data_IF_100331338502
#
_entry.id   IF_100331338502
#
_cell.length_a   1.000
_cell.length_b   1.000
_cell.length_c   1.000
_cell.angle_alpha   90.00
_cell.angle_beta   90.00
_cell.angle_gamma   90.00
#
_symmetry.space_group_name_H-M   'P 1'
#
loop_
_entity.id
_entity.type
_entity.pdbx_description
1 polymer ?
#
# COMPACT_ATOMS: atom_id res chain seq x y z
N UNK A 1 -1.17 8.97 12.15
CA UNK A 1 -2.70 8.86 11.94
C UNK A 1 -3.31 7.97 10.51
N UNK A 2 -3.69 7.20 10.00
CA UNK A 2 -4.02 6.93 9.06
C UNK A 2 -5.12 7.35 7.84
N UNK A 3 -4.64 7.90 7.02
CA UNK A 3 -5.94 8.87 6.17
C UNK A 3 -6.41 8.01 5.14
N UNK A 4 -7.73 7.94 4.87
CA UNK A 4 -8.55 6.98 4.12
C UNK A 4 -7.72 7.41 2.88
N UNK A 5 -8.12 5.58 2.21
CA UNK A 5 -7.28 5.92 1.00
C UNK A 5 -8.49 5.95 -0.26
N UNK A 6 -8.19 7.23 -0.64
CA UNK A 6 -8.92 8.07 -1.91
C UNK A 6 -8.33 8.13 -3.55
N UNK A 7 -8.80 8.90 -4.21
CA UNK A 7 -8.31 8.87 -5.70
C UNK A 7 -7.12 10.15 -5.58
N UNK A 8 -7.77 11.12 -4.66
CA UNK A 8 -6.73 12.32 -4.20
C UNK A 8 -5.31 11.83 -3.86
N UNK A 9 -5.12 10.79 -2.68
CA UNK A 9 -4.37 10.48 -2.08
C UNK A 9 -3.14 10.18 -3.32
N UNK A 10 -3.40 9.39 -4.21
CA UNK A 10 -2.87 8.25 -5.14
C UNK A 10 -2.45 9.36 -5.92
N UNK A 11 -3.10 10.16 -6.30
CA UNK A 11 -2.31 11.86 -7.13
C UNK A 11 -1.57 12.39 -6.54
N UNK A 12 -1.31 11.88 -5.20
CA UNK A 12 -0.33 13.20 -4.40
C UNK A 12 1.04 12.55 -4.94
N UNK A 13 1.14 11.22 -4.52
CA UNK A 13 2.20 10.64 -5.01
C UNK A 13 2.89 10.27 -5.90
N UNK A 14 1.36 10.10 -7.06
CA UNK A 14 1.61 9.14 -8.39
C UNK A 14 2.53 8.02 -8.75
N UNK A 15 2.33 7.33 -8.02
CA UNK A 15 3.41 6.06 -7.83
C UNK A 15 2.84 4.83 -7.92
N UNK A 16 2.98 3.80 -7.63
CA UNK A 16 2.56 2.50 -7.23
C UNK A 16 4.11 1.59 -7.01
N UNK A 17 3.82 0.79 -6.32
CA UNK A 17 4.88 -0.35 -6.27
C UNK A 17 4.05 -1.82 -6.83
N UNK A 18 4.85 -2.56 -7.16
CA UNK A 18 4.88 -3.76 -7.28
C UNK A 18 4.79 -4.87 -6.35
N UNK A 19 3.95 -5.87 -5.75
CA UNK A 19 4.27 -6.98 -5.34
C UNK A 19 4.71 -8.25 -6.25
N UNK A 20 5.91 -8.58 -5.47
CA UNK A 20 6.50 -9.65 -6.13
C UNK A 20 6.02 -11.06 -6.30
N UNK A 21 5.22 -11.35 -5.21
CA UNK A 21 4.52 -12.71 -5.00
C UNK A 21 3.54 -12.74 -6.23
N UNK A 22 2.54 -11.56 -6.43
CA UNK A 22 1.27 -11.27 -6.94
C UNK A 22 1.36 -10.71 -8.36
N UNK A 23 2.57 -9.81 -8.31
CA UNK A 23 2.52 -8.89 -9.79
C UNK A 23 2.01 -7.50 -9.39
N UNK A 24 0.66 -7.50 -8.45
CA UNK A 24 -0.25 -6.56 -8.79
C UNK A 24 0.79 -5.30 -8.14
N UNK A 25 0.23 -4.19 -8.86
CA UNK A 25 0.42 -2.85 -8.31
C UNK A 25 -0.24 -2.45 -7.10
N UNK A 26 0.06 -2.04 -6.74
CA UNK A 26 -0.06 -1.35 -4.95
C UNK A 26 -0.32 -0.01 -4.95
N UNK A 27 -0.81 0.99 -4.61
CA UNK A 27 -1.38 2.74 -5.12
C UNK A 27 -0.63 3.01 -3.78
N UNK A 28 0.07 3.81 -3.53
CA UNK A 28 0.91 4.85 -2.48
C UNK A 28 0.06 5.95 -2.86
N UNK A 29 -0.24 6.06 -0.93
CA UNK A 29 -0.71 7.52 -0.70
C UNK A 29 -0.24 8.35 0.02
N UNK A 30 -0.45 10.35 -0.32
CA UNK A 30 0.37 10.84 0.93
C UNK A 30 -0.78 11.23 1.47
N UNK A 31 -0.81 12.12 1.91
CA UNK A 31 -1.85 13.25 2.73
C UNK A 31 -1.79 14.09 2.12
N UNK A 32 -0.52 14.90 1.44
CA UNK A 32 -0.30 16.26 0.37
C UNK A 32 0.03 15.95 -0.94
N UNK A 33 1.06 16.79 -1.30
CA UNK A 33 1.42 16.29 -2.54
C UNK A 33 2.71 16.21 -2.42
N UNK A 34 4.03 15.82 -2.70
CA UNK A 34 5.23 15.73 -2.62
C UNK A 34 6.33 16.47 -3.67
N UNK A 35 7.14 17.19 -3.70
CA UNK A 35 7.73 17.71 -4.25
C UNK A 35 8.09 16.51 -5.42
N UNK A 36 9.17 17.31 -6.36
CA UNK A 36 9.61 16.16 -7.52
C UNK A 36 11.21 15.94 -6.83
N UNK A 37 11.67 16.61 -5.99
CA UNK A 37 12.84 15.81 -5.46
C UNK A 37 12.14 14.59 -4.33
N UNK A 38 11.37 14.72 -3.64
CA UNK A 38 11.08 14.09 -2.90
C UNK A 38 10.49 12.68 -3.46
N UNK A 39 9.97 13.11 -4.83
CA UNK A 39 9.30 12.01 -5.42
C UNK A 39 10.46 10.91 -5.98
N UNK A 40 11.01 11.77 -6.62
CA UNK A 40 12.68 10.74 -7.12
C UNK A 40 13.12 10.04 -6.02
N UNK A 41 13.93 10.45 -4.82
CA UNK A 41 14.11 10.08 -3.45
C UNK A 41 13.19 8.57 -3.68
N UNK A 42 11.95 8.80 -3.26
CA UNK A 42 11.39 7.79 -2.86
C UNK A 42 11.12 6.52 -4.08
N UNK A 43 11.10 7.35 -5.70
CA UNK A 43 11.08 6.18 -6.29
C UNK A 43 12.73 5.64 -6.61
N UNK A 44 13.37 5.92 -6.34
CA UNK A 44 14.78 5.35 -5.99
C UNK A 44 14.80 4.16 -4.79
N UNK A 45 14.66 4.42 -3.62
CA UNK A 45 13.91 3.77 -2.93
C UNK A 45 13.18 2.44 -3.05
N UNK A 46 11.97 2.76 -3.78
CA UNK A 46 11.02 1.72 -4.05
C UNK A 46 10.98 0.94 -5.03
N UNK A 47 12.56 1.05 -5.93
CA UNK A 47 13.22 0.40 -6.63
C UNK A 47 14.41 -0.33 -6.25
N UNK A 48 15.00 -0.30 -5.21
CA UNK A 48 15.46 -0.89 -4.32
C UNK A 48 15.19 -2.15 -3.77
N UNK A 49 14.30 -1.59 -3.50
CA UNK A 49 13.42 -2.84 -2.38
C UNK A 49 12.56 -4.42 -2.94
N UNK A 50 12.31 -5.32 -2.22
CA UNK A 50 10.79 -5.90 -2.90
C UNK A 50 9.89 -5.69 -1.80
N UNK A 51 8.74 -5.86 -2.42
CA UNK A 51 7.40 -5.09 -1.90
C UNK A 51 6.92 -6.81 -1.81
N UNK A 52 5.70 -7.05 -0.56
CA UNK A 52 5.14 -7.87 -0.34
C UNK A 52 3.55 -7.40 0.05
N UNK A 53 2.70 -7.89 -0.32
CA UNK A 53 1.24 -7.43 -0.29
C UNK A 53 1.41 -7.59 1.69
N UNK A 54 0.50 -6.50 2.30
CA UNK A 54 0.45 -6.80 3.31
C UNK A 54 1.40 -5.88 4.44
N UNK A 55 2.62 -5.85 3.96
CA UNK A 55 3.70 -4.85 4.26
C UNK A 55 3.55 -3.64 4.36
N UNK A 56 3.89 -2.61 5.49
CA UNK A 56 3.81 -1.08 5.65
C UNK A 56 5.20 -1.01 5.73
N UNK A 57 5.92 0.10 4.29
CA UNK A 57 6.85 0.44 4.48
C UNK A 57 7.70 1.04 6.09
N UNK A 58 7.10 1.30 7.00
CA UNK A 58 7.57 0.98 8.36
C UNK A 58 8.14 0.01 8.68
N UNK A 59 7.78 -1.44 8.14
CA UNK A 59 8.70 -2.33 8.35
C UNK A 59 9.63 -2.63 7.30
N UNK A 60 9.56 -1.71 6.35
CA UNK A 60 10.93 -2.03 5.61
C UNK A 60 12.02 -0.50 6.15
N UNK A 61 11.95 0.55 6.35
CA UNK A 61 12.55 1.42 6.85
C UNK A 61 13.31 0.65 8.30
N UNK A 62 12.95 0.03 8.85
CA UNK A 62 13.68 -1.08 9.85
C UNK A 62 14.60 -1.46 9.06
N UNK A 63 14.67 -1.90 7.68
CA UNK A 63 15.72 -3.05 7.32
C UNK A 63 16.66 -1.36 6.35
N UNK A 64 16.35 -0.99 5.97
CA UNK A 64 17.38 0.57 5.33
C UNK A 64 18.57 0.53 6.92
N UNK A 65 17.71 1.20 7.83
CA UNK A 65 18.92 1.17 9.02
C UNK A 65 19.88 0.75 9.31
N UNK A 66 19.38 -1.12 8.79
CA UNK A 66 20.29 -1.96 8.92
C UNK A 66 21.28 -2.30 8.12
N UNK A 67 20.91 -1.76 7.02
CA UNK A 67 21.94 -2.27 5.90
C UNK A 67 23.17 -1.30 5.75
N UNK A 68 22.92 -0.33 6.63
CA UNK A 68 24.15 1.03 6.53
C UNK A 68 25.27 0.39 7.72
N UNK A 69 25.49 -0.62 7.69
CA UNK A 69 26.63 -1.15 9.01
C UNK A 69 27.72 -2.20 8.21
N UNK A 70 27.50 -2.82 6.89
CA UNK A 70 28.39 -3.55 6.45
C UNK A 70 28.76 -3.50 5.16
N UNK A 71 29.86 -2.57 4.60
CA UNK A 71 30.76 -2.67 3.85
C UNK A 71 32.22 -1.85 4.03
N UNK A 72 33.27 -2.50 4.23
CA UNK A 72 34.44 -1.90 4.62
C UNK A 72 35.32 -3.54 5.07
N UNK A 73 35.77 -3.92 4.30
CA UNK A 73 36.85 -5.40 4.02
C UNK A 73 37.88 -4.82 4.80
N UNK A 74 38.52 -5.51 5.85
CA UNK A 74 40.31 -5.85 5.80
C UNK A 74 40.55 -7.09 6.45
N UNK A 75 41.02 -7.80 6.21
CA UNK A 75 41.43 -9.39 6.71
C UNK A 75 42.01 -9.61 7.91
N UNK A 76 42.45 -10.55 8.90
CA UNK A 76 43.32 -11.34 9.21
C UNK A 76 43.58 -11.92 11.05
N UNK A 77 43.38 -12.84 11.34
CA UNK A 77 43.64 -13.00 12.41
C UNK A 77 43.59 -13.23 13.85
N UNK A 78 42.11 -14.51 14.33
CA UNK A 78 42.98 -15.26 15.05
C UNK A 78 44.01 -14.98 16.66
N UNK A 79 43.47 -14.58 17.96
CA UNK A 79 44.27 -14.81 19.08
C UNK A 79 43.21 -14.89 20.24
N UNK A 80 42.82 -15.80 20.98
CA UNK A 80 43.05 -15.70 22.60
C UNK A 80 42.64 -14.72 23.48
N UNK A 81 41.65 -15.45 24.96
CA UNK A 81 41.58 -14.54 25.57
C UNK A 81 42.41 -13.39 26.71
N UNK A 82 41.44 -12.10 26.90
CA UNK A 82 41.09 -12.61 28.47
C UNK A 82 40.21 -11.04 29.25
N UNK A 83 39.70 -11.54 30.06
CA UNK A 83 39.05 -10.88 31.17
C UNK A 83 39.07 -9.61 31.63
N UNK A 84 38.47 -8.47 31.90
CA UNK A 84 38.42 -7.88 32.97
C UNK A 84 39.15 -6.59 33.39
N UNK A 85 38.91 -5.36 33.41
CA UNK A 85 38.45 -4.52 34.68
C UNK A 85 37.68 -3.29 34.92
N UNK A 86 36.93 -3.13 35.49
CA UNK A 86 36.11 -1.95 35.91
C UNK A 86 36.94 -0.90 36.28
N UNK A 87 36.80 0.52 35.80
CA UNK A 87 37.12 1.75 36.24
C UNK A 87 35.93 3.01 36.17
N UNK A 88 35.22 3.29 37.28
CA UNK A 88 34.31 4.39 37.48
C UNK A 88 35.48 5.60 37.33
N UNK A 89 35.20 6.46 36.46
CA UNK A 89 35.45 7.83 37.16
C UNK A 89 34.41 9.12 36.52
N UNK A 90 33.85 9.49 37.28
CA UNK A 90 32.76 10.85 37.26
C UNK A 90 33.83 12.08 36.38
N UNK A 91 33.23 12.85 35.07
CA UNK A 91 33.40 13.71 34.92
C UNK A 91 32.36 14.99 34.26
N UNK A 92 31.61 15.84 34.90
CA UNK A 92 30.96 16.61 34.43
C UNK A 92 31.23 17.02 32.81
N UNK A 93 30.66 17.25 32.07
CA UNK A 93 30.74 18.33 31.00
C UNK A 93 29.49 18.57 30.24
N UNK A 94 28.83 19.44 30.70
CA UNK A 94 27.72 20.25 29.50
C UNK A 94 27.92 20.28 28.21
N UNK A 95 28.13 19.06 27.26
CA UNK A 95 27.75 18.78 25.90
C UNK A 95 26.61 19.43 25.42
N UNK A 96 25.93 19.95 25.06
CA UNK A 96 24.76 20.43 23.84
C UNK A 96 25.07 19.79 23.36
N UNK A 97 24.31 18.32 23.25
CA UNK A 97 23.98 17.69 22.15
C UNK A 97 23.00 18.09 21.54
N UNK A 98 23.70 19.15 20.72
CA UNK A 98 22.33 19.59 19.51
C UNK A 98 22.64 18.12 18.63
N UNK A 99 21.42 17.53 19.02
CA UNK A 99 21.01 16.27 18.43
C UNK A 99 20.54 16.57 16.57
N UNK A 100 21.46 16.95 15.90
CA UNK A 100 21.15 16.79 14.47
C UNK A 100 21.64 15.22 14.43
N UNK A 101 20.08 14.65 14.63
CA UNK A 101 20.26 13.57 14.12
C UNK A 101 19.50 13.92 12.33
N UNK A 102 20.42 13.50 11.82
CA UNK A 102 20.23 13.55 10.47
C UNK A 102 19.08 12.73 10.31
N UNK A 103 17.90 13.26 10.10
CA UNK A 103 16.79 12.49 9.91
C UNK A 103 16.60 11.73 8.46
N UNK A 104 16.78 10.83 8.26
CA UNK A 104 17.23 9.90 6.73
C UNK A 104 15.76 10.62 6.15
N UNK A 105 16.26 10.93 5.14
CA UNK A 105 15.23 11.52 4.00
C UNK A 105 13.91 10.45 3.65
N UNK A 106 14.51 9.76 3.68
CA UNK A 106 13.09 8.70 3.15
C UNK A 106 12.51 8.25 4.40
N UNK A 107 12.94 8.24 5.92
CA UNK A 107 12.25 8.20 6.71
C UNK A 107 11.07 8.89 7.22
N UNK A 108 11.32 10.70 6.86
CA UNK A 108 10.42 11.93 6.65
C UNK A 108 9.72 11.45 5.49
N UNK A 109 9.64 11.10 4.36
CA UNK A 109 8.79 10.87 3.30
C UNK A 109 7.72 9.14 3.98
N UNK A 110 8.34 8.50 4.83
CA UNK A 110 7.57 7.11 5.01
C UNK A 110 6.29 8.01 6.29
N UNK A 111 6.82 9.10 6.49
CA UNK A 111 5.53 9.42 7.98
C UNK A 111 4.54 9.78 7.18
N UNK A 112 4.90 10.45 5.73
CA UNK A 112 3.21 11.35 4.88
C UNK A 112 3.20 10.27 3.96
N UNK A 113 4.08 9.55 3.23
CA UNK A 113 3.56 8.49 2.59
C UNK A 113 3.23 6.87 3.20
N UNK A 114 2.07 6.15 2.88
CA UNK A 114 1.28 4.83 3.05
C UNK A 114 1.11 4.04 2.02
N UNK A 115 1.36 2.66 2.58
CA UNK A 115 0.81 1.52 1.46
C UNK A 115 -0.22 1.08 2.29
N UNK A 116 -1.58 0.43 2.18
CA UNK A 116 -2.62 -0.05 2.75
C UNK A 116 -2.18 -1.15 2.89
N UNK A 117 -1.83 -2.04 3.80
CA UNK A 117 -2.15 -2.77 4.91
C UNK A 117 -2.62 -3.89 4.36
N UNK A 118 -3.93 -3.49 4.32
CA UNK A 118 -5.38 -4.41 4.29
C UNK A 118 -5.32 -5.20 3.11
N UNK A 119 -4.63 -4.73 2.02
CA UNK A 119 -4.15 -5.48 0.52
C UNK A 119 -3.64 -6.68 0.76
N UNK A 120 -3.96 -7.86 0.74
CA UNK A 120 -3.05 -9.07 0.21
C UNK A 120 -2.89 -9.54 -1.34
N UNK A 121 -2.53 -10.14 -1.36
CA UNK A 121 -2.11 -10.77 -2.99
C UNK A 121 -3.76 -11.74 -3.65
N UNK A 122 -4.54 -11.36 -2.79
CA UNK A 122 -6.17 -12.08 -3.50
C UNK A 122 -6.97 -11.06 -3.26
N UNK A 123 -6.60 -9.97 -3.07
CA UNK A 123 -7.22 -8.44 -2.94
C UNK A 123 -7.48 -8.34 -4.37
N UNK A 124 -8.55 -7.67 -4.83
CA UNK A 124 -8.28 -6.78 -6.30
C UNK A 124 -7.63 -5.73 -6.11
N UNK A 125 -7.27 -4.85 -7.32
CA UNK A 125 -6.98 -3.47 -7.38
C UNK A 125 -7.24 -2.75 -6.58
N UNK A 126 -6.85 -1.73 -6.34
CA UNK A 126 -7.45 -0.12 -5.46
C UNK A 126 -8.24 0.10 -6.65
N UNK A 127 -9.52 0.81 -5.94
CA UNK A 127 -10.36 2.01 -6.71
C UNK A 127 -9.50 3.08 -6.82
N UNK A 128 -8.24 3.57 -6.29
CA UNK A 128 -7.75 4.68 -6.33
C UNK A 128 -6.93 5.17 -7.82
N UNK A 129 -6.40 3.67 -7.91
CA UNK A 129 -5.74 3.18 -9.36
C UNK A 129 -6.18 3.63 -10.44
N UNK A 130 -7.68 3.11 -10.87
CA UNK A 130 -8.36 3.50 -11.73
C UNK A 130 -9.20 4.97 -12.24
N UNK A 131 -9.39 5.54 -10.49
CA UNK A 131 -10.11 7.00 -10.43
C UNK A 131 -9.12 7.83 -10.49
N UNK A 132 -7.42 7.41 -10.19
CA UNK A 132 -6.46 8.37 -10.61
C UNK A 132 -6.54 8.75 -11.96
N UNK A 133 -6.58 7.73 -12.92
CA UNK A 133 -6.36 7.95 -14.32
C UNK A 133 -5.00 8.25 -14.78
N UNK A 134 -4.05 8.13 -14.12
CA UNK A 134 -2.47 8.69 -14.60
C UNK A 134 -1.69 6.86 -14.42
N UNK A 135 -2.56 6.05 -14.01
CA UNK A 135 -1.69 4.54 -14.45
C UNK A 135 -1.99 3.93 -15.69
N UNK A 136 -1.59 2.57 -16.15
CA UNK A 136 -2.47 1.83 -17.27
C UNK A 136 -3.54 0.95 -16.81
N UNK A 137 -4.42 1.01 -17.83
CA UNK A 137 -5.49 0.41 -17.39
C UNK A 137 -5.42 -1.36 -17.59
N UNK A 138 -5.48 -1.72 -16.29
CA UNK A 138 -5.90 -3.27 -16.26
C UNK A 138 -6.57 -3.79 -15.61
N UNK A 139 -6.63 -5.45 -15.30
CA UNK A 139 -7.99 -5.72 -15.19
C UNK A 139 -7.84 -5.83 -13.17
N UNK A 140 -9.17 -5.69 -13.15
CA UNK A 140 -8.99 -4.98 -11.53
C UNK A 140 -9.08 -5.93 -10.80
N UNK A 141 -8.77 -7.17 -11.34
CA UNK A 141 -8.82 -8.95 -10.36
C UNK A 141 -7.36 -9.41 -10.61
N UNK A 142 -7.02 -9.32 -11.59
CA UNK A 142 -5.50 -10.06 -12.15
C UNK A 142 -4.78 -9.48 -12.27
N UNK A 143 -4.86 -8.01 -12.36
CA UNK A 143 -3.79 -6.86 -13.12
C UNK A 143 -3.44 -7.44 -14.26
N UNK A 144 -3.06 -7.59 -15.25
CA UNK A 144 -3.06 -8.39 -16.94
C UNK A 144 -3.58 -6.68 -17.61
N UNK A 145 -2.46 -6.36 -18.33
CA UNK A 145 -3.02 -4.99 -19.31
C UNK A 145 -3.82 -5.73 -20.57
N UNK A 146 -3.80 -6.97 -21.16
CA UNK A 146 -4.76 -7.63 -22.07
C UNK A 146 -5.97 -7.72 -22.12
N UNK A 147 -6.70 -7.97 -23.23
CA UNK A 147 -7.76 -8.77 -23.57
C UNK A 147 -8.86 -7.86 -22.20
N UNK A 148 -9.02 -6.66 -22.07
CA UNK A 148 -9.51 -5.82 -21.01
C UNK A 148 -10.78 -5.51 -22.06
N UNK A 149 -11.62 -5.92 -21.17
CA UNK A 149 -13.30 -5.64 -21.13
C UNK A 149 -13.44 -4.37 -20.78
N UNK A 150 -13.52 -3.42 -21.17
CA UNK A 150 -14.05 -2.21 -20.80
C UNK A 150 -15.46 -1.96 -20.74
N UNK A 151 -16.30 -1.93 -20.27
CA UNK A 151 -17.96 -1.38 -20.39
C UNK A 151 -18.16 -0.19 -19.33
N UNK A 152 -18.63 0.82 -19.81
CA UNK A 152 -18.93 1.86 -19.28
C UNK A 152 -19.52 2.00 -18.04
N UNK A 153 -18.61 2.53 -16.99
CA UNK A 153 -19.07 2.93 -15.62
C UNK A 153 -18.23 1.70 -14.78
N UNK A 154 -17.81 0.82 -15.63
CA UNK A 154 -17.40 -0.43 -15.00
C UNK A 154 -15.84 -0.41 -14.76
N UNK A 155 -15.22 -1.27 -13.41
CA UNK A 155 -14.20 -1.10 -13.71
C UNK A 155 -13.65 -2.22 -14.58
N UNK A 156 -12.70 -2.26 -15.61
CA UNK A 156 -11.37 -3.29 -16.33
C UNK A 156 -12.09 -4.14 -16.03
N UNK A 157 -11.97 -5.68 -16.53
CA UNK A 157 -11.88 -7.02 -16.32
C UNK A 157 -11.10 -7.79 -17.56
N UNK A 158 -10.59 -8.90 -17.55
CA UNK A 158 -10.01 -9.33 -17.93
C UNK A 158 -10.98 -10.67 -18.88
N UNK A 159 -11.27 -10.88 -19.72
CA UNK A 159 -12.07 -11.96 -20.35
C UNK A 159 -12.29 -13.47 -19.26
N UNK A 160 -11.47 -13.87 -18.43
CA UNK A 160 -11.75 -14.89 -17.81
C UNK A 160 -11.99 -14.54 -16.18
N UNK A 161 -11.90 -13.58 -15.69
CA UNK A 161 -12.18 -12.48 -14.25
C UNK A 161 -13.50 -12.02 -14.64
N UNK A 162 -13.89 -11.42 -16.13
CA UNK A 162 -14.93 -10.85 -15.99
C UNK A 162 -16.27 -12.17 -16.28
N UNK A 163 -16.05 -12.88 -16.61
CA UNK A 163 -16.79 -13.97 -16.16
C UNK A 163 -17.37 -14.59 -15.33
N UNK A 164 -16.34 -15.21 -13.99
CA UNK A 164 -16.25 -15.76 -12.82
C UNK A 164 -16.97 -14.00 -11.99
N UNK A 165 -16.80 -12.80 -12.27
CA UNK A 165 -17.42 -11.60 -11.54
C UNK A 165 -19.08 -11.55 -12.09
N UNK A 166 -19.40 -11.93 -13.24
CA UNK A 166 -20.35 -11.87 -13.53
C UNK A 166 -21.59 -12.89 -12.82
N UNK A 167 -21.30 -14.84 -12.74
CA UNK A 167 -21.64 -15.26 -11.82
C UNK A 167 -21.93 -14.80 -10.64
N UNK A 168 -20.86 -14.12 -9.46
CA UNK A 168 -21.00 -13.39 -8.32
C UNK A 168 -21.80 -12.59 -8.75
N UNK A 169 -21.99 -11.57 -9.72
CA UNK A 169 -23.66 -10.83 -9.70
C UNK A 169 -24.74 -11.29 -9.75
N UNK A 170 -24.76 -12.67 -10.71
CA UNK A 170 -25.85 -13.53 -10.52
C UNK A 170 -26.54 -13.95 -9.10
N UNK A 171 -25.34 -14.03 -8.77
CA UNK A 171 -26.05 -15.15 -7.13
C UNK A 171 -26.56 -13.85 -6.67
N UNK A 172 -26.43 -12.80 -6.21
CA UNK A 172 -26.78 -11.69 -5.78
C UNK A 172 -28.25 -11.27 -6.46
N UNK A 173 -28.68 -11.71 -7.18
CA UNK A 173 -29.81 -12.03 -8.46
C UNK A 173 -30.42 -13.26 -8.16
N UNK A 174 -30.57 -14.00 -6.87
CA UNK A 174 -31.36 -14.93 -6.52
C UNK A 174 -32.99 -14.37 -6.66
N UNK A 175 -33.28 -14.64 -7.81
CA UNK A 175 -34.89 -13.96 -7.93
C UNK A 175 -35.74 -14.72 -6.90
N UNK A 176 -36.56 -13.81 -6.06
CA UNK A 176 -37.73 -14.14 -5.18
C UNK A 176 -38.77 -14.44 -6.33
N UNK A 177 -38.73 -16.15 -5.99
CA UNK A 177 -39.49 -16.85 -6.57
C UNK A 177 -41.56 -16.25 -6.78
N UNK A 178 -40.92 -16.24 -8.26
CA UNK A 178 -42.62 -16.20 -8.10
C UNK A 178 -43.69 -16.79 -7.96
N UNK A 179 -44.65 -16.24 -7.03
CA UNK A 179 -45.69 -16.54 -6.24
C UNK A 179 -46.94 -16.02 -6.41
N UNK A 180 -47.61 -15.94 -7.56
CA UNK A 180 -48.66 -15.20 -7.03
C UNK A 180 -50.13 -15.53 -6.28
N UNK A 181 -50.75 -14.41 -6.02
CA UNK A 181 -51.77 -14.38 -5.55
C UNK A 181 -52.95 -13.06 -5.26
N UNK A 182 -53.85 -13.40 -5.56
CA UNK A 182 -55.02 -12.33 -6.16
C UNK A 182 -55.19 -11.68 -4.57
N UNK A 183 -56.42 -10.56 -4.56
CA UNK A 183 -56.91 -10.19 -3.72
C UNK A 183 -56.50 -9.39 -2.58
N UNK A 184 -56.70 -8.38 -1.78
CA UNK A 184 -57.96 -7.68 -1.71
C UNK A 184 -57.86 -6.27 -1.41
N UNK A 185 -58.85 -5.44 -2.12
CA UNK A 185 -59.74 -3.81 -1.64
C UNK A 185 -59.31 -3.37 0.03
N UNK A 186 -58.37 -2.81 0.15
CA UNK A 186 -58.76 -2.01 1.97
C UNK A 186 -59.07 -0.72 1.48
N UNK A 187 -60.54 -0.13 1.67
CA UNK A 187 -61.44 0.87 1.76
C UNK A 187 -60.73 2.04 2.64
N UNK A 188 -60.37 3.20 1.88
CA UNK A 188 -59.76 4.55 3.16
C UNK A 188 -60.62 4.61 4.18
N UNK A 189 -60.76 5.09 5.27
CA UNK A 189 -61.84 5.33 6.43
C UNK A 189 -60.96 7.09 6.47
N UNK A 190 -61.84 7.75 6.30
CA UNK A 190 -61.78 9.86 6.56
C UNK A 190 -62.49 9.36 8.13
N UNK A 191 -62.08 10.54 9.03
CA UNK A 191 -62.48 10.78 9.98
C UNK A 191 -61.84 10.65 11.61
N UNK A 192 -61.26 11.49 12.09
CA UNK A 192 -62.31 13.01 12.55
C UNK A 192 -61.27 14.14 12.30
#
# INVERSE_FOLDING_TARGET
MDFSPTAQYGKNVRTIVKCVECNKPRVLYARHKISEEEFRLLQSFLESIEYTCGVTFKGLSELSSSKSRKESDIDVNDDDEKENNNGDMDVNEDSEKENNNGDDPIAELFKIVQINKKHTCTSAIEKPYFVAGIFPQICNICGISEDLIQVENELPYCKECHVSAGEKRKIGKRKYFDGGNKNSRKKRKIGN
#
